data_IF_412580805094
#
_entry.id   IF_412580805094
#
_cell.length_a   1.000
_cell.length_b   1.000
_cell.length_c   1.000
_cell.angle_alpha   90.00
_cell.angle_beta   90.00
_cell.angle_gamma   90.00
#
_symmetry.space_group_name_H-M   'P 1'
#
loop_
_entity.id
_entity.type
_entity.pdbx_description
1 polymer ?
#
# COMPACT_ATOMS: atom_id res chain seq x y z
N UNK A 1 15.64 -19.78 -9.22
CA UNK A 1 15.57 -19.95 -7.62
C UNK A 1 16.22 -20.19 -6.38
N UNK A 2 16.55 -19.54 -5.77
CA UNK A 2 17.35 -20.35 -4.17
C UNK A 2 16.54 -21.61 -3.87
N UNK A 3 14.85 -21.60 -3.66
CA UNK A 3 14.45 -23.10 -3.51
C UNK A 3 14.80 -23.87 -3.81
N UNK A 4 14.63 -23.41 -5.64
CA UNK A 4 14.42 -24.71 -6.35
C UNK A 4 15.77 -24.27 -7.33
N UNK A 5 17.11 -24.54 -7.16
CA UNK A 5 18.30 -24.53 -7.57
C UNK A 5 18.41 -24.92 -9.08
N UNK A 6 17.61 -26.02 -9.24
CA UNK A 6 18.45 -27.09 -10.22
C UNK A 6 17.01 -26.82 -11.32
N UNK A 7 16.08 -25.74 -10.91
CA UNK A 7 14.81 -25.24 -12.28
C UNK A 7 15.41 -23.60 -12.53
N UNK A 8 15.41 -24.08 -14.30
CA UNK A 8 15.68 -22.72 -14.95
C UNK A 8 14.37 -22.99 -16.14
N UNK A 9 13.62 -21.54 -15.47
CA UNK A 9 12.49 -20.82 -16.27
C UNK A 9 13.52 -19.75 -17.64
N UNK A 10 13.13 -20.74 -18.96
CA UNK A 10 13.80 -19.52 -20.07
C UNK A 10 12.07 -18.79 -20.48
N UNK A 11 13.11 -17.37 -20.89
CA UNK A 11 11.64 -16.31 -21.16
C UNK A 11 12.85 -16.15 -22.55
N UNK A 12 11.44 -15.69 -23.50
CA UNK A 12 11.58 -14.74 -24.49
C UNK A 12 11.51 -13.62 -24.12
N UNK A 13 12.09 -12.62 -24.82
CA UNK A 13 11.01 -10.96 -24.62
C UNK A 13 10.49 -11.20 -25.98
N UNK A 14 9.09 -10.18 -25.95
CA UNK A 14 8.37 -9.86 -26.86
C UNK A 14 9.34 -8.30 -27.73
N UNK A 15 8.35 -7.90 -28.82
CA UNK A 15 8.88 -7.35 -29.62
C UNK A 15 9.54 -5.68 -29.11
N UNK A 16 8.33 -5.58 -27.76
CA UNK A 16 8.71 -4.59 -27.06
C UNK A 16 9.57 -4.60 -26.37
N UNK A 17 10.37 -5.96 -25.53
CA UNK A 17 11.21 -6.16 -25.05
C UNK A 17 10.63 -6.09 -23.50
N UNK A 18 9.18 -6.63 -23.92
CA UNK A 18 8.76 -7.05 -22.81
C UNK A 18 8.79 -8.57 -22.50
N UNK A 19 8.96 -8.78 -21.19
CA UNK A 19 8.45 -10.14 -20.75
C UNK A 19 8.26 -10.90 -19.28
N UNK A 20 7.38 -11.84 -19.30
CA UNK A 20 6.96 -12.32 -17.90
C UNK A 20 6.61 -13.98 -18.24
N UNK A 21 6.92 -14.38 -16.75
CA UNK A 21 7.11 -15.83 -16.48
C UNK A 21 6.24 -15.67 -15.21
N UNK A 22 6.11 -17.21 -14.78
CA UNK A 22 5.26 -17.65 -13.53
C UNK A 22 6.43 -18.55 -12.81
N UNK A 23 6.32 -18.51 -12.06
CA UNK A 23 7.35 -19.70 -10.87
C UNK A 23 6.65 -19.89 -9.45
N UNK A 24 6.74 -21.11 -9.60
CA UNK A 24 6.45 -21.75 -8.12
C UNK A 24 7.20 -21.03 -6.95
N UNK A 25 6.48 -20.56 -5.78
CA UNK A 25 6.95 -20.16 -4.74
C UNK A 25 6.68 -21.15 -3.46
N UNK A 26 7.98 -21.10 -2.62
CA UNK A 26 7.97 -22.07 -1.61
C UNK A 26 6.88 -21.97 -0.59
N UNK A 27 6.84 -22.51 0.35
CA UNK A 27 5.80 -22.36 1.13
C UNK A 27 6.57 -20.80 2.37
N UNK A 28 5.98 -20.08 2.82
CA UNK A 28 6.02 -19.13 4.02
C UNK A 28 7.10 -19.06 4.77
N UNK A 29 8.41 -18.50 4.00
CA UNK A 29 9.97 -19.04 4.48
C UNK A 29 11.17 -17.70 3.66
N UNK A 30 12.21 -18.17 4.18
CA UNK A 30 13.09 -17.11 3.52
C UNK A 30 13.99 -17.32 4.86
N UNK A 31 15.40 -15.82 4.17
CA UNK A 31 15.41 -15.46 3.13
C UNK A 31 15.66 -15.97 1.74
N UNK A 32 15.55 -15.59 0.77
CA UNK A 32 15.37 -16.15 -0.88
C UNK A 32 15.83 -15.53 -1.40
N UNK A 33 16.39 -15.92 -2.33
CA UNK A 33 17.06 -15.19 -3.79
C UNK A 33 16.81 -15.73 -5.23
N UNK A 34 16.24 -14.43 -6.29
CA UNK A 34 15.45 -15.21 -7.71
C UNK A 34 17.28 -14.38 -8.64
N UNK A 35 17.49 -15.50 -9.38
CA UNK A 35 18.41 -14.92 -9.84
C UNK A 35 18.32 -14.41 -11.89
N UNK A 36 18.50 -13.60 -12.50
CA UNK A 36 18.35 -13.74 -13.86
C UNK A 36 19.68 -13.69 -14.70
N UNK A 37 19.70 -14.39 -15.91
CA UNK A 37 21.07 -14.75 -16.83
C UNK A 37 20.26 -14.32 -18.03
N UNK A 38 21.46 -13.44 -18.29
CA UNK A 38 21.11 -13.03 -19.82
C UNK A 38 21.78 -14.40 -20.77
N UNK A 39 22.04 -13.74 -22.30
CA UNK A 39 22.69 -14.64 -23.30
C UNK A 39 24.00 -15.19 -22.51
N UNK A 40 24.55 -16.37 -23.18
CA UNK A 40 25.28 -17.23 -22.38
C UNK A 40 25.60 -17.38 -21.02
N UNK A 41 24.74 -17.37 -20.61
CA UNK A 41 24.73 -17.75 -18.86
C UNK A 41 25.52 -16.44 -17.96
N UNK A 42 25.43 -15.53 -18.20
CA UNK A 42 25.79 -14.36 -18.21
C UNK A 42 25.11 -13.69 -16.56
N UNK A 43 25.17 -13.82 -15.23
CA UNK A 43 24.42 -13.31 -14.60
C UNK A 43 24.03 -11.47 -14.69
N UNK A 44 22.79 -11.49 -14.82
CA UNK A 44 22.34 -9.95 -15.34
C UNK A 44 21.68 -9.44 -14.07
N UNK A 45 20.90 -10.12 -12.94
CA UNK A 45 20.26 -8.89 -12.12
C UNK A 45 20.22 -10.19 -11.00
N UNK A 46 20.31 -9.63 -9.43
CA UNK A 46 20.22 -10.91 -8.54
C UNK A 46 19.23 -9.95 -7.57
N UNK A 47 17.62 -10.62 -6.93
CA UNK A 47 16.95 -9.84 -6.15
C UNK A 47 17.28 -10.93 -4.71
N UNK A 48 17.80 -10.27 -3.64
CA UNK A 48 17.87 -10.92 -2.30
C UNK A 48 17.02 -10.40 -1.46
N UNK A 49 17.45 -10.83 -0.05
CA UNK A 49 16.59 -11.01 0.90
C UNK A 49 14.73 -11.15 0.72
N UNK A 50 14.54 -12.26 -0.26
CA UNK A 50 13.10 -12.55 -0.12
C UNK A 50 12.48 -13.04 0.47
N UNK A 51 11.72 -12.58 1.48
CA UNK A 51 10.61 -13.47 2.37
C UNK A 51 9.35 -13.58 1.60
N UNK A 52 8.70 -14.83 1.50
CA UNK A 52 7.45 -15.02 1.35
C UNK A 52 6.92 -15.33 2.39
N UNK A 53 5.56 -14.17 2.18
CA UNK A 53 4.72 -13.98 3.44
C UNK A 53 3.53 -13.14 2.92
N UNK A 54 3.05 -13.04 3.82
CA UNK A 54 1.57 -12.31 3.41
C UNK A 54 1.76 -10.62 3.26
N UNK A 55 1.25 -9.86 1.97
CA UNK A 55 1.97 -7.98 1.31
C UNK A 55 0.56 -7.67 2.45
N UNK A 56 0.05 -6.61 2.65
CA UNK A 56 -0.86 -5.37 3.05
C UNK A 56 -0.52 -4.07 2.54
N UNK A 57 -1.63 -3.67 2.28
CA UNK A 57 -1.60 -2.07 1.68
C UNK A 57 -2.41 -1.47 2.44
N UNK A 58 -1.89 -0.73 3.12
CA UNK A 58 -2.01 0.46 4.39
C UNK A 58 -2.48 1.66 3.78
N UNK A 59 -3.51 2.20 3.95
CA UNK A 59 -3.41 3.53 3.21
C UNK A 59 -4.94 4.30 3.49
N UNK A 60 -4.89 5.64 3.27
CA UNK A 60 -5.79 6.60 4.02
C UNK A 60 -4.84 7.80 4.42
N UNK A 61 -5.24 8.67 5.00
CA UNK A 61 -4.82 10.02 5.40
C UNK A 61 -4.13 10.20 6.87
N UNK A 62 -4.51 11.35 7.30
CA UNK A 62 -3.47 11.66 8.43
C UNK A 62 -3.16 10.53 9.41
N UNK A 63 -4.40 9.70 9.71
CA UNK A 63 -4.46 9.40 11.05
C UNK A 63 -3.96 7.65 10.67
N UNK A 64 -3.58 7.61 9.23
CA UNK A 64 -2.72 6.15 8.62
C UNK A 64 -1.55 6.71 8.63
N UNK A 65 -1.33 7.91 8.18
CA UNK A 65 -0.11 8.55 7.99
C UNK A 65 0.92 8.66 9.52
N UNK A 66 0.07 8.70 10.60
CA UNK A 66 0.63 8.69 12.02
C UNK A 66 1.88 7.82 12.07
N UNK A 67 2.98 8.32 12.07
CA UNK A 67 4.27 7.81 12.76
C UNK A 67 4.67 8.13 13.93
N UNK A 68 5.50 7.26 14.54
CA UNK A 68 5.70 7.42 15.81
C UNK A 68 7.11 8.01 15.82
N UNK A 69 7.70 9.01 14.91
CA UNK A 69 8.15 10.39 15.42
C UNK A 69 7.46 11.20 15.39
N UNK A 70 6.35 11.14 15.75
CA UNK A 70 5.07 12.33 15.72
C UNK A 70 4.78 12.13 17.43
N UNK A 71 5.71 12.10 18.12
CA UNK A 71 5.40 12.14 19.43
C UNK A 71 3.81 11.15 19.93
N UNK A 72 4.52 9.90 20.08
CA UNK A 72 3.75 8.11 20.09
C UNK A 72 4.39 8.21 21.44
N UNK A 73 4.20 8.93 22.70
CA UNK A 73 5.00 8.86 24.30
C UNK A 73 4.75 7.94 25.06
N UNK A 74 3.83 6.80 25.04
CA UNK A 74 3.29 5.78 25.60
C UNK A 74 3.90 4.33 25.49
N UNK A 75 4.91 4.48 24.54
CA UNK A 75 5.82 3.78 23.79
C UNK A 75 7.30 3.72 24.96
N UNK A 76 7.86 3.51 25.63
CA UNK A 76 8.57 3.32 26.35
C UNK A 76 10.27 2.28 26.05
N UNK A 77 9.86 1.54 25.37
CA UNK A 77 10.66 0.69 24.85
C UNK A 77 10.21 0.25 23.34
N UNK A 78 11.10 1.42 22.22
CA UNK A 78 10.82 0.95 20.91
C UNK A 78 11.94 -0.04 20.71
N UNK A 79 13.19 -0.19 21.21
CA UNK A 79 14.15 -1.15 20.66
C UNK A 79 13.47 -2.38 20.48
N UNK A 80 13.05 -3.22 21.95
CA UNK A 80 12.50 -4.40 21.63
C UNK A 80 10.99 -4.75 20.57
N UNK A 81 10.31 -3.36 20.59
CA UNK A 81 9.11 -3.43 19.62
C UNK A 81 9.37 -3.43 18.50
N UNK A 82 10.57 -2.93 17.79
CA UNK A 82 10.99 -3.12 16.73
C UNK A 82 11.54 -4.07 16.14
N UNK A 83 12.04 -4.44 17.06
CA UNK A 83 13.70 -5.72 16.28
C UNK A 83 12.49 -6.85 15.98
N UNK A 84 11.85 -6.93 14.87
CA UNK A 84 11.37 -7.81 14.21
C UNK A 84 11.80 -8.13 12.35
N UNK A 85 12.48 -9.10 12.26
CA UNK A 85 13.49 -8.57 10.74
C UNK A 85 11.99 -9.66 9.86
N UNK A 86 10.83 -10.19 10.52
CA UNK A 86 10.39 -11.00 9.67
C UNK A 86 9.18 -9.90 9.00
N UNK A 87 9.19 -8.34 9.68
CA UNK A 87 8.71 -7.19 9.19
C UNK A 87 9.42 -6.53 8.30
N UNK A 88 8.17 -6.44 7.27
CA UNK A 88 8.85 -5.16 6.45
C UNK A 88 8.07 -4.18 5.65
N UNK A 89 8.67 -2.60 5.66
CA UNK A 89 8.14 -1.77 4.68
C UNK A 89 8.71 -1.31 3.69
N UNK A 90 7.79 -0.83 3.14
CA UNK A 90 7.34 0.21 1.81
C UNK A 90 6.98 1.05 1.58
N UNK A 91 7.45 2.23 1.65
CA UNK A 91 6.72 3.38 1.95
C UNK A 91 6.45 3.69 0.48
N UNK A 92 5.70 4.19 0.08
CA UNK A 92 5.15 4.72 -1.04
C UNK A 92 6.20 6.83 -1.31
N UNK A 93 6.83 6.90 -2.01
CA UNK A 93 7.00 8.10 -1.69
C UNK A 93 5.50 9.07 -2.23
N UNK A 94 5.64 10.16 -1.13
CA UNK A 94 4.01 10.82 -1.77
C UNK A 94 4.31 11.55 -3.57
N UNK A 95 3.34 11.59 -4.18
CA UNK A 95 3.06 11.70 -5.41
C UNK A 95 1.69 11.76 -6.16
N UNK A 96 1.57 12.51 -7.16
CA UNK A 96 0.34 12.87 -8.05
C UNK A 96 0.46 13.06 -8.86
N UNK A 97 -0.50 12.51 -10.11
CA UNK A 97 -0.38 12.26 -11.28
C UNK A 97 -1.98 12.61 -11.92
N UNK A 98 -1.64 13.22 -13.70
CA UNK A 98 -3.33 13.08 -13.72
C UNK A 98 -3.30 11.91 -14.37
N UNK A 99 -2.56 11.03 -14.74
CA UNK A 99 -2.31 10.02 -15.79
C UNK A 99 -1.66 8.69 -14.84
N UNK A 100 -2.22 7.58 -14.68
CA UNK A 100 -1.20 6.46 -14.11
C UNK A 100 0.19 6.06 -15.02
N UNK A 101 0.47 6.12 -13.61
CA UNK A 101 2.40 5.73 -13.58
C UNK A 101 2.80 4.22 -13.67
N UNK A 102 3.72 3.77 -14.25
CA UNK A 102 4.12 2.41 -14.03
C UNK A 102 4.94 2.15 -13.28
N UNK A 103 5.82 3.18 -12.78
CA UNK A 103 6.87 3.10 -11.42
C UNK A 103 6.42 4.24 -10.43
N UNK A 104 6.65 3.47 -9.29
CA UNK A 104 7.07 3.85 -8.04
C UNK A 104 8.33 3.93 -7.60
N UNK A 105 8.69 5.09 -6.43
CA UNK A 105 9.58 5.33 -5.77
C UNK A 105 9.85 4.29 -4.59
N UNK A 106 10.20 3.89 -4.11
CA UNK A 106 10.36 3.38 -2.82
C UNK A 106 11.17 2.28 -3.10
N UNK A 107 11.68 1.77 -0.97
CA UNK A 107 12.69 0.46 -1.62
C UNK A 107 11.35 -0.27 -0.24
N UNK A 108 11.91 -2.12 0.29
CA UNK A 108 11.80 -2.77 1.29
C UNK A 108 12.70 -2.49 1.87
N UNK A 109 12.05 -2.05 3.75
CA UNK A 109 13.14 -1.93 4.64
C UNK A 109 13.24 -2.50 5.89
N UNK A 110 13.87 -3.38 6.11
CA UNK A 110 13.04 -4.20 7.57
C UNK A 110 13.20 -3.61 8.65
N UNK A 111 12.53 -3.90 9.33
CA UNK A 111 11.27 -3.44 10.35
C UNK A 111 12.80 -3.51 11.70
N UNK A 112 13.31 -2.51 11.76
CA UNK A 112 14.36 -1.75 12.89
C UNK A 112 14.11 -0.37 13.81
N UNK A 113 14.30 -0.10 14.51
CA UNK A 113 13.82 0.99 15.40
C UNK A 113 13.71 2.37 14.05
N UNK A 114 15.27 2.53 13.78
CA UNK A 114 15.47 3.63 12.56
C UNK A 114 14.32 3.64 11.60
N UNK A 115 13.80 2.34 10.82
CA UNK A 115 12.52 2.11 9.84
C UNK A 115 11.36 2.38 10.42
N UNK A 116 10.78 1.89 11.67
CA UNK A 116 10.05 1.95 12.21
C UNK A 116 8.85 3.38 12.17
N UNK A 117 10.11 4.24 13.00
CA UNK A 117 10.32 5.82 13.49
C UNK A 117 9.08 6.74 12.19
N UNK A 118 9.83 6.54 11.24
CA UNK A 118 9.09 6.96 10.00
C UNK A 118 7.90 6.24 8.81
N UNK A 119 7.42 5.31 10.12
CA UNK A 119 6.06 4.66 9.22
C UNK A 119 4.91 4.42 9.83
N UNK A 120 4.03 4.21 9.65
CA UNK A 120 2.71 4.64 10.04
C UNK A 120 2.74 3.55 11.17
N UNK A 121 2.25 4.05 12.48
CA UNK A 121 1.91 3.43 13.87
C UNK A 121 0.63 2.85 13.38
N UNK A 122 -0.40 2.76 12.56
CA UNK A 122 -1.67 1.73 12.76
C UNK A 122 -1.12 0.82 12.06
N UNK A 123 -0.42 1.14 10.41
CA UNK A 123 0.30 -0.16 9.82
C UNK A 123 0.59 -0.83 10.42
N UNK A 124 2.38 -0.96 11.17
CA UNK A 124 2.96 -1.12 12.30
C UNK A 124 1.84 -2.17 12.89
N UNK A 125 0.83 -1.46 13.91
CA UNK A 125 0.50 -2.28 15.17
C UNK A 125 -0.68 -3.77 14.35
N UNK A 126 -1.37 -2.87 13.55
CA UNK A 126 -1.73 -4.64 12.77
C UNK A 126 -0.58 -5.21 11.69
N UNK A 127 0.20 -5.57 10.99
CA UNK A 127 1.09 -5.80 10.76
C UNK A 127 2.12 -6.80 11.64
N UNK A 128 2.11 -6.34 13.11
CA UNK A 128 2.81 -6.81 14.19
C UNK A 128 1.83 -7.85 14.64
N UNK A 129 0.80 -7.30 15.09
CA UNK A 129 -0.37 -8.35 15.14
C UNK A 129 -0.75 -9.62 14.65
N UNK A 130 -0.86 -9.42 13.52
CA UNK A 130 -0.96 -10.42 12.13
C UNK A 130 -0.05 -11.21 12.51
N UNK A 131 1.50 -10.94 12.55
CA UNK A 131 2.87 -11.63 12.43
C UNK A 131 2.51 -12.50 13.38
N UNK A 132 2.41 -11.80 14.68
CA UNK A 132 2.30 -12.64 15.80
C UNK A 132 1.07 -13.98 15.71
N UNK A 133 -0.17 -13.60 15.36
CA UNK A 133 -1.40 -14.91 15.20
C UNK A 133 -1.45 -15.52 14.29
N UNK A 134 0.01 -15.27 13.00
CA UNK A 134 -0.06 -16.09 12.18
C UNK A 134 1.57 -17.07 12.03
N UNK A 135 1.66 -16.78 13.36
CA UNK A 135 2.48 -17.95 13.75
C UNK A 135 3.78 -17.66 13.29
N UNK A 136 4.50 -16.10 13.39
CA UNK A 136 5.82 -15.56 13.08
C UNK A 136 5.90 -15.47 11.41
N UNK A 137 4.41 -15.32 11.13
CA UNK A 137 4.44 -15.49 9.21
C UNK A 137 5.26 -13.91 9.00
N UNK A 138 6.36 -13.77 7.69
CA UNK A 138 6.57 -13.12 7.29
C UNK A 138 5.58 -11.96 6.86
N UNK A 139 5.26 -10.85 7.27
CA UNK A 139 4.68 -9.43 7.05
C UNK A 139 5.21 -8.56 6.27
N UNK A 140 4.70 -8.29 4.49
CA UNK A 140 4.95 -6.83 4.35
C UNK A 140 3.80 -5.70 4.10
N UNK A 141 4.27 -4.91 4.83
CA UNK A 141 3.55 -3.88 4.96
C UNK A 141 4.02 -2.53 4.04
N UNK A 142 3.14 -2.22 3.00
CA UNK A 142 2.92 -1.12 1.74
C UNK A 142 2.27 0.20 2.20
N UNK A 143 2.85 0.79 2.93
CA UNK A 143 2.49 2.03 3.33
C UNK A 143 2.26 3.31 2.25
N UNK A 144 1.10 3.77 1.63
CA UNK A 144 0.30 4.71 0.71
C UNK A 144 -0.14 5.49 1.66
N UNK A 145 -0.15 6.82 1.15
CA UNK A 145 -0.44 7.53 2.60
C UNK A 145 -0.49 8.74 2.28
N UNK A 146 -1.36 9.61 2.54
CA UNK A 146 -1.04 11.30 2.47
C UNK A 146 -2.28 12.24 3.43
N UNK A 147 -1.75 12.79 4.44
CA UNK A 147 -2.56 13.16 5.25
C UNK A 147 -2.89 14.69 4.93
N UNK A 148 -4.88 14.58 5.31
CA UNK A 148 -5.38 15.90 4.50
C UNK A 148 -6.29 15.33 3.26
N UNK A 149 -5.83 14.38 2.55
CA UNK A 149 -6.94 13.65 1.37
C UNK A 149 -7.97 13.28 1.65
N UNK A 150 -9.00 13.57 0.79
CA UNK A 150 -10.39 12.80 0.59
C UNK A 150 -10.50 11.80 -0.56
N UNK A 151 -10.95 10.95 -0.25
CA UNK A 151 -11.19 9.19 -0.94
C UNK A 151 -11.32 9.70 -2.21
N UNK A 152 -11.77 10.97 -2.52
CA UNK A 152 -11.86 10.94 -4.80
C UNK A 152 -10.34 11.11 -4.92
N UNK A 153 -9.40 11.33 -4.91
CA UNK A 153 -7.98 11.68 -5.54
C UNK A 153 -7.32 9.89 -5.29
N UNK A 154 -8.09 9.01 -4.76
CA UNK A 154 -7.58 7.49 -3.83
C UNK A 154 -8.64 6.56 -4.93
N UNK A 155 -9.96 7.31 -5.72
CA UNK A 155 -10.36 6.42 -6.20
C UNK A 155 -9.81 6.45 -8.19
N UNK A 156 -9.66 5.92 -9.06
CA UNK A 156 -9.52 5.48 -10.12
C UNK A 156 -10.75 5.86 -10.98
N UNK A 157 -10.69 6.51 -11.92
CA UNK A 157 -11.02 7.31 -13.48
C UNK A 157 -12.10 6.36 -13.85
N UNK A 158 -11.82 5.06 -13.83
CA UNK A 158 -12.72 4.03 -14.42
C UNK A 158 -14.28 4.20 -13.65
N UNK A 159 -13.94 4.06 -12.58
CA UNK A 159 -15.01 3.94 -11.61
C UNK A 159 -16.00 5.02 -11.07
N UNK A 160 -15.36 5.95 -11.15
CA UNK A 160 -15.51 7.63 -10.82
C UNK A 160 -17.07 7.79 -12.35
N UNK A 161 -16.35 7.67 -12.96
CA UNK A 161 -17.33 7.78 -14.65
C UNK A 161 -18.24 7.05 -14.43
N UNK A 162 -18.22 5.47 -14.54
CA UNK A 162 -19.12 3.94 -14.64
C UNK A 162 -20.20 4.52 -13.37
N UNK A 163 -19.81 4.87 -12.50
CA UNK A 163 -20.87 4.94 -11.60
C UNK A 163 -21.42 6.45 -10.97
N UNK A 164 -20.85 7.35 -12.43
CA UNK A 164 -21.50 8.56 -12.35
C UNK A 164 -21.01 9.52 -10.94
N UNK A 165 -20.22 9.57 -10.01
CA UNK A 165 -19.34 9.77 -9.68
C UNK A 165 -18.58 11.35 -9.53
N UNK A 166 -18.47 11.30 -10.72
CA UNK A 166 -17.94 12.74 -10.92
C UNK A 166 -18.27 14.06 -10.90
N UNK A 167 -19.73 14.17 -10.80
CA UNK A 167 -20.59 15.41 -10.18
C UNK A 167 -20.78 15.58 -8.78
N UNK A 168 -20.24 14.32 -7.64
CA UNK A 168 -20.00 14.46 -6.54
C UNK A 168 -18.95 14.98 -6.25
N UNK A 169 -17.67 14.61 -6.92
CA UNK A 169 -16.80 15.16 -6.15
C UNK A 169 -16.23 16.94 -6.48
N UNK A 170 -16.70 17.26 -6.13
CA UNK A 170 -16.36 19.01 -5.85
C UNK A 170 -15.12 18.55 -5.57
N UNK A 171 -14.44 19.91 -6.34
CA UNK A 171 -13.05 20.77 -5.72
C UNK A 171 -13.00 20.81 -4.24
N UNK A 172 -12.29 19.71 -3.64
CA UNK A 172 -11.75 20.27 -2.49
C UNK A 172 -10.53 21.48 -2.43
N UNK A 173 -10.39 22.40 -1.20
CA UNK A 173 -9.52 23.32 -1.52
C UNK A 173 -8.51 23.42 -0.45
N UNK A 174 -8.30 22.02 -0.68
CA UNK A 174 -6.69 22.19 0.45
C UNK A 174 -5.64 22.44 -0.29
N UNK A 175 -5.05 23.69 0.07
CA UNK A 175 -4.19 24.32 -0.61
C UNK A 175 -2.71 23.71 -0.06
N UNK A 176 -2.42 22.37 0.06
CA UNK A 176 -1.30 21.18 1.01
C UNK A 176 -1.28 19.84 0.60
N UNK A 177 -2.28 19.72 -0.52
CA UNK A 177 -3.18 18.30 -0.08
C UNK A 177 -3.68 18.13 -1.70
N UNK A 178 -3.36 16.86 -2.21
CA UNK A 178 -3.79 16.83 -3.98
C UNK A 178 -5.25 16.59 -3.66
N UNK A 179 -6.28 17.46 -4.70
CA UNK A 179 -7.69 17.32 -4.49
C UNK A 179 -8.44 16.84 -5.85
N UNK A 180 -7.32 16.98 -7.19
CA UNK A 180 -8.04 16.29 -8.44
C UNK A 180 -8.41 14.72 -7.91
N UNK A 181 -9.55 14.66 -8.81
CA UNK A 181 -10.06 13.51 -8.34
C UNK A 181 -8.68 12.08 -9.49
N UNK A 182 -8.33 11.02 -8.64
CA UNK A 182 -7.33 9.83 -9.26
C UNK A 182 -6.26 10.60 -9.12
N UNK A 183 -5.58 11.30 -9.07
CA UNK A 183 -4.62 12.35 -8.84
C UNK A 183 -3.48 10.90 -7.76
N UNK A 184 -4.27 10.35 -7.08
CA UNK A 184 -3.67 9.54 -6.16
C UNK A 184 -2.92 8.30 -6.37
N UNK A 185 -4.57 7.67 -6.89
CA UNK A 185 -4.47 6.46 -7.42
C UNK A 185 -3.68 5.85 -8.49
N UNK A 186 -3.40 7.20 -9.10
CA UNK A 186 -2.72 7.14 -10.61
C UNK A 186 -0.86 7.26 -10.25
N UNK A 187 -1.13 7.39 -9.12
CA UNK A 187 0.92 7.96 -8.90
C UNK A 187 0.99 7.14 -7.61
N UNK A 188 -0.04 6.17 -7.05
CA UNK A 188 0.49 5.65 -5.34
C UNK A 188 -0.13 4.33 -5.08
N UNK A 189 -1.25 4.34 -6.13
CA UNK A 189 -1.93 2.83 -6.41
C UNK A 189 -1.45 2.10 -7.40
N UNK A 190 -2.14 2.86 -8.55
CA UNK A 190 -1.72 2.51 -9.89
C UNK A 190 -0.08 1.26 -10.17
N UNK A 191 0.89 1.61 -9.57
CA UNK A 191 1.81 1.18 -9.79
C UNK A 191 2.07 0.04 -9.35
N UNK A 192 1.59 -0.14 -7.95
CA UNK A 192 1.18 -1.58 -7.28
C UNK A 192 0.24 -2.64 -7.48
N UNK A 193 -0.68 -2.13 -8.84
CA UNK A 193 -1.78 -3.05 -8.86
C UNK A 193 -1.41 -4.39 -9.34
N UNK A 194 -0.33 -4.60 -9.93
CA UNK A 194 0.21 -6.29 -10.47
C UNK A 194 1.56 -6.76 -9.23
N UNK A 195 1.16 -6.14 -7.95
CA UNK A 195 1.85 -6.73 -6.57
C UNK A 195 0.85 -7.12 -6.16
N UNK A 196 1.19 -8.83 -5.78
CA UNK A 196 0.27 -9.56 -4.82
C UNK A 196 -0.06 -8.97 -3.67
N UNK A 197 -1.14 -9.01 -3.29
CA UNK A 197 -1.53 -8.64 -1.83
C UNK A 197 -2.46 -9.20 -0.91
N UNK A 198 -2.29 -9.66 0.18
CA UNK A 198 -3.78 -10.09 1.27
C UNK A 198 -4.85 -9.65 1.46
N UNK A 199 -4.43 -7.94 1.44
CA UNK A 199 -5.54 -6.75 1.63
C UNK A 199 -5.04 -5.43 1.72
N UNK A 200 -6.26 -4.95 2.69
CA UNK A 200 -6.16 -3.42 2.05
C UNK A 200 -6.62 -3.14 3.73
N UNK A 201 -6.15 -2.10 4.40
CA UNK A 201 -5.84 -1.63 5.72
C UNK A 201 -6.43 0.06 5.43
N UNK A 202 -7.59 0.59 5.82
CA UNK A 202 -7.87 1.77 4.93
C UNK A 202 -8.54 2.92 6.27
N UNK A 203 -7.84 4.11 6.35
CA UNK A 203 -8.39 5.21 7.45
C UNK A 203 -7.92 6.22 7.00
N UNK A 204 -9.23 6.74 6.33
CA UNK A 204 -9.35 7.96 6.14
C UNK A 204 -11.14 8.17 6.03
N UNK A 205 -11.36 9.54 6.10
CA UNK A 205 -13.15 10.08 6.35
C UNK A 205 -12.76 11.39 6.74
N UNK A 206 -11.87 11.77 7.58
CA UNK A 206 -12.43 13.56 8.06
C UNK A 206 -11.98 14.51 7.30
N UNK A 207 -11.58 14.32 5.62
CA UNK A 207 -11.09 15.15 4.86
C UNK A 207 -12.74 15.29 4.13
N UNK A 208 -13.34 14.07 3.97
CA UNK A 208 -14.48 14.44 3.62
C UNK A 208 -16.06 14.43 4.72
N UNK A 209 -15.86 14.70 5.45
CA UNK A 209 -16.88 15.18 6.64
C UNK A 209 -18.03 15.76 5.93
N UNK A 210 -17.81 17.25 5.69
CA UNK A 210 -18.77 18.42 4.61
C UNK A 210 -19.78 17.48 4.00
N UNK A 211 -19.24 16.38 3.31
CA UNK A 211 -19.74 15.52 2.19
C UNK A 211 -19.95 14.16 2.76
N UNK A 212 -20.29 13.72 4.02
CA UNK A 212 -20.24 12.75 4.29
C UNK A 212 -21.35 11.60 3.99
N UNK A 213 -22.56 12.58 3.45
CA UNK A 213 -23.99 11.67 2.84
C UNK A 213 -22.99 10.64 1.74
N UNK A 214 -22.32 11.19 0.81
CA UNK A 214 -21.68 10.31 -0.30
C UNK A 214 -20.43 9.62 0.10
N UNK A 215 -19.97 9.68 0.85
CA UNK A 215 -19.02 8.54 1.36
C UNK A 215 -19.34 7.54 1.36
N UNK A 216 -20.19 6.89 1.95
CA UNK A 216 -20.60 5.37 1.88
C UNK A 216 -20.47 4.86 0.43
N UNK A 217 -20.98 5.81 -0.41
CA UNK A 217 -21.24 5.71 -1.78
C UNK A 217 -19.63 5.36 -2.49
N UNK A 218 -18.93 6.51 -2.47
CA UNK A 218 -17.64 6.49 -3.13
C UNK A 218 -17.04 5.20 -2.24
N UNK A 219 -16.97 4.84 -0.88
CA UNK A 219 -15.83 3.98 -0.55
C UNK A 219 -16.14 2.47 -1.08
N UNK A 220 -17.71 2.83 -1.34
CA UNK A 220 -18.25 0.92 -2.06
C UNK A 220 -17.56 1.53 -3.21
N UNK A 221 -17.78 1.90 -3.99
CA UNK A 221 -17.37 1.98 -5.05
C UNK A 221 -15.48 1.72 -5.52
N UNK A 222 -14.75 2.62 -4.77
CA UNK A 222 -13.46 2.59 -4.41
C UNK A 222 -12.59 1.35 -4.12
N UNK A 223 -13.97 0.64 -3.54
CA UNK A 223 -13.48 -0.65 -2.67
C UNK A 223 -13.33 -2.16 -4.29
N UNK A 224 -14.49 -1.33 -5.09
CA UNK A 224 -15.04 -2.03 -6.27
C UNK A 224 -13.75 -2.30 -6.88
N UNK A 225 -13.88 -0.62 -7.51
CA UNK A 225 -12.86 -0.40 -8.25
C UNK A 225 -11.36 -0.91 -8.50
N UNK A 226 -10.60 -0.99 -6.54
CA UNK A 226 -9.52 -1.67 -6.43
C UNK A 226 -9.23 -3.04 -6.81
N UNK A 227 -10.54 -3.86 -6.06
CA UNK A 227 -10.64 -5.37 -6.57
C UNK A 227 -10.10 -5.55 -8.13
N UNK A 228 -11.16 -4.42 -8.90
CA UNK A 228 -10.95 -4.71 -10.41
C UNK A 228 -9.59 -4.85 -10.72
N UNK A 229 -9.15 -3.48 -10.10
CA UNK A 229 -7.63 -3.49 -10.83
C UNK A 229 -6.53 -4.24 -10.26
N UNK A 230 -6.48 -4.88 -9.40
CA UNK A 230 -5.95 -5.87 -8.46
C UNK A 230 -6.39 -7.39 -9.08
N UNK A 231 -7.37 -7.45 -9.81
CA UNK A 231 -7.89 -8.89 -10.30
C UNK A 231 -7.96 -9.81 -9.25
N UNK A 232 -8.03 -9.62 -8.04
CA UNK A 232 -8.72 -10.08 -7.31
C UNK A 232 -9.43 -9.84 -5.92
N UNK A 233 -10.21 -10.89 -5.04
CA UNK A 233 -11.12 -9.95 -4.09
C UNK A 233 -9.90 -9.83 -3.16
N UNK A 234 -9.84 -8.13 -2.77
CA UNK A 234 -9.21 -8.29 -1.54
C UNK A 234 -9.94 -7.76 -0.51
N UNK A 235 -10.02 -8.18 0.72
CA UNK A 235 -10.40 -7.85 2.14
C UNK A 235 -10.12 -6.47 2.32
N UNK A 236 -10.94 -6.06 2.77
CA UNK A 236 -11.09 -4.43 3.40
C UNK A 236 -11.15 -4.57 4.72
N UNK A 237 -10.01 -3.97 5.38
CA UNK A 237 -10.44 -3.36 6.69
C UNK A 237 -10.13 -1.90 7.33
N UNK A 238 -11.28 -1.53 7.50
CA UNK A 238 -11.24 0.11 7.77
C UNK A 238 -11.29 0.66 9.26
N UNK A 239 -11.09 1.40 9.49
CA UNK A 239 -10.86 2.27 10.74
C UNK A 239 -11.76 3.20 10.56
N UNK A 240 -12.65 3.12 11.59
CA UNK A 240 -14.08 4.19 11.87
C UNK A 240 -13.19 5.18 12.57
N UNK A 241 -13.52 6.53 11.49
CA UNK A 241 -13.29 7.72 12.68
C UNK A 241 -14.01 7.83 13.59
N UNK A 242 -13.11 8.71 14.72
CA UNK A 242 -13.78 9.03 15.87
C UNK A 242 -15.12 10.05 15.86
N UNK A 243 -16.14 10.16 16.36
CA UNK A 243 -17.19 11.22 15.91
C UNK A 243 -16.51 12.53 16.65
N UNK A 244 -16.85 13.87 16.03
CA UNK A 244 -16.13 15.02 16.16
C UNK A 244 -17.22 15.74 16.03
N UNK A 245 -17.22 16.69 17.16
CA UNK A 245 -18.60 17.64 17.43
C UNK A 245 -17.87 18.76 17.35
N UNK A 246 -16.76 18.94 16.89
CA UNK A 246 -16.12 20.58 16.82
C UNK A 246 -16.69 21.78 15.31
N UNK A 247 -17.71 21.73 14.75
CA UNK A 247 -18.62 22.33 14.20
C UNK A 247 -20.64 21.98 14.84
N UNK A 248 -20.15 21.41 15.46
CA UNK A 248 -21.75 21.36 16.03
C UNK A 248 -22.19 22.45 17.03
N UNK A 249 -21.64 23.00 17.59
CA UNK A 249 -21.79 24.48 18.55
C UNK A 249 -21.72 26.28 17.96
N UNK A 250 -22.03 26.09 16.51
CA UNK A 250 -21.67 27.46 16.16
C UNK A 250 -22.96 27.88 15.18
N UNK A 251 -23.95 27.20 15.93
CA UNK A 251 -25.31 27.67 15.40
C UNK A 251 -26.44 28.56 16.98
#
# INVERSE_FOLDING_TARGET
>A
CSWAPNDTVHVSSDKYKYWETYINTPKAEGPHAIRFYGWEGKLCAEVKDILMGETWLCSGQSNMEYCFKWRVDDITDRSTLFDNKKIRFFKVAKSSSAYPVERIQGKWEICSPETAEDFSVVAFCFGKRLNEELGNLPIGLIGSYWGGTAIEPWMDEFTLRHEKLEEKTKALTAGWAPTANSSLYNAMIHPIINYTIAGVVWYQGEANNERHQDYGVMFDAMIRGWRNAFHHYLPFYFVQIAPWSGYADKN
#
